data_IF_001434882851
#
_entry.id   IF_001434882851
#
_cell.length_a   1.000
_cell.length_b   1.000
_cell.length_c   1.000
_cell.angle_alpha   90.00
_cell.angle_beta   90.00
_cell.angle_gamma   90.00
#
_symmetry.space_group_name_H-M   'P 1'
#
loop_
_entity.id
_entity.type
_entity.pdbx_description
1 polymer ?
#
# COMPACT_ATOMS: atom_id res chain seq x y z
N UNK A 1 -5.77 -16.63 6.16
CA UNK A 1 -6.06 -15.19 6.40
C UNK A 1 -4.52 -14.43 6.77
N UNK A 2 -4.38 -13.37 6.45
CA UNK A 2 -2.98 -12.59 6.56
C UNK A 2 -3.79 -11.10 7.59
N UNK A 3 -3.83 -11.82 9.05
CA UNK A 3 -4.39 -10.87 9.37
C UNK A 3 -3.20 -9.85 9.90
N UNK A 4 -3.09 -8.40 9.65
CA UNK A 4 -2.09 -7.91 9.83
C UNK A 4 -0.79 -7.95 10.43
N UNK A 5 -0.13 -9.22 10.43
CA UNK A 5 1.28 -9.10 10.27
C UNK A 5 2.08 -9.16 9.26
N UNK A 6 1.91 -9.17 7.98
CA UNK A 6 2.51 -9.08 6.70
C UNK A 6 1.70 -7.85 6.37
N UNK A 7 2.80 -7.36 5.58
CA UNK A 7 2.80 -6.10 4.22
C UNK A 7 3.02 -6.95 2.97
N UNK A 8 1.73 -6.94 1.99
CA UNK A 8 2.08 -7.06 0.46
C UNK A 8 2.15 -5.31 -0.15
N UNK A 9 3.41 -5.82 -1.26
CA UNK A 9 3.65 -4.82 -2.07
C UNK A 9 2.91 -5.22 -2.82
N UNK A 10 2.08 -4.46 -3.73
CA UNK A 10 1.07 -4.59 -4.59
C UNK A 10 1.07 -3.16 -5.57
N UNK A 11 1.42 -3.70 -7.02
CA UNK A 11 1.21 -2.33 -8.08
C UNK A 11 -0.54 -2.22 -7.90
N UNK A 12 -0.50 -0.49 -8.10
CA UNK A 12 -2.12 0.11 -8.23
C UNK A 12 -1.62 0.74 -9.31
N UNK A 13 -2.95 1.01 -9.77
CA UNK A 13 -3.08 1.81 -11.44
C UNK A 13 -3.78 2.86 -10.71
N UNK A 14 -3.55 4.20 -10.68
CA UNK A 14 -3.88 5.64 -10.52
C UNK A 14 -4.49 6.21 -11.49
N UNK A 15 -5.69 7.21 -11.14
CA UNK A 15 -6.49 7.34 -12.22
C UNK A 15 -6.11 9.43 -11.68
N UNK A 16 -7.87 10.02 -11.53
CA UNK A 16 -7.59 11.15 -11.29
C UNK A 16 -7.43 11.45 -9.68
N UNK A 17 -6.77 12.68 -9.67
CA UNK A 17 -6.54 12.89 -8.01
C UNK A 17 -7.33 14.25 -7.76
N UNK A 18 -8.15 14.68 -6.51
CA UNK A 18 -8.63 15.72 -6.29
C UNK A 18 -8.04 15.73 -4.77
N UNK A 19 -6.95 16.98 -4.72
CA UNK A 19 -7.02 17.51 -3.53
C UNK A 19 -5.60 16.45 -3.12
N UNK A 20 -6.19 16.00 -1.84
CA UNK A 20 -5.10 15.16 -0.77
C UNK A 20 -5.33 13.77 -1.22
N UNK A 21 -6.42 13.12 -2.24
CA UNK A 21 -7.21 11.98 -2.39
C UNK A 21 -6.39 11.69 -4.18
N UNK A 22 -6.40 10.69 -4.34
CA UNK A 22 -6.22 9.92 -5.72
C UNK A 22 -6.84 8.67 -6.00
N UNK A 23 -7.91 8.65 -7.02
CA UNK A 23 -8.72 7.37 -7.31
C UNK A 23 -7.59 5.95 -7.57
N UNK A 24 -8.17 5.10 -7.32
CA UNK A 24 -7.06 3.61 -7.30
C UNK A 24 -8.35 3.07 -8.20
N UNK A 25 -7.71 3.23 -9.65
CA UNK A 25 -8.59 2.54 -10.71
C UNK A 25 -8.41 0.69 -10.91
N UNK A 26 -7.16 0.35 -10.42
CA UNK A 26 -6.90 -1.41 -9.93
C UNK A 26 -5.88 -1.41 -9.17
N UNK A 27 -5.55 -2.72 -8.47
CA UNK A 27 -4.86 -3.00 -7.46
C UNK A 27 -4.86 -3.03 -6.02
N UNK A 28 -6.31 -2.55 -5.62
CA UNK A 28 -6.93 -2.57 -4.18
C UNK A 28 -8.66 -3.03 -4.41
N UNK A 29 -9.18 -3.38 -3.21
CA UNK A 29 -10.66 -3.69 -3.35
C UNK A 29 -11.04 -3.26 -1.88
N UNK A 30 -12.37 -2.79 -2.70
CA UNK A 30 -12.90 -2.05 -1.31
C UNK A 30 -13.26 -2.94 0.32
N UNK A 31 -12.69 -2.61 1.40
CA UNK A 31 -12.17 -3.26 2.15
C UNK A 31 -11.12 -3.94 2.64
N UNK A 32 -10.56 -3.65 1.56
CA UNK A 32 -8.75 -4.15 2.22
C UNK A 32 -8.09 -2.74 2.38
N UNK A 33 -7.25 -3.31 3.41
CA UNK A 33 -6.51 -2.78 4.21
C UNK A 33 -5.23 -2.01 3.52
N UNK A 34 -4.99 -0.61 3.46
CA UNK A 34 -3.92 -0.06 2.79
C UNK A 34 -2.83 0.39 3.78
N UNK A 35 -1.49 0.81 3.66
CA UNK A 35 -0.68 1.37 5.17
C UNK A 35 -0.35 2.82 4.24
N UNK A 36 -1.56 3.77 4.93
CA UNK A 36 -1.64 5.40 4.71
C UNK A 36 -0.65 6.32 5.24
N UNK A 37 -0.36 5.89 6.36
CA UNK A 37 0.78 6.24 7.47
C UNK A 37 2.21 5.47 7.69
N UNK A 38 3.37 6.32 7.29
CA UNK A 38 4.39 5.58 7.30
C UNK A 38 4.54 4.74 6.02
N UNK A 39 3.81 4.79 5.40
CA UNK A 39 4.39 3.47 4.12
C UNK A 39 5.40 3.70 3.70
N UNK A 40 6.69 4.93 3.46
CA UNK A 40 7.77 4.28 3.09
C UNK A 40 8.75 4.04 4.36
N UNK A 41 8.47 4.26 5.57
CA UNK A 41 9.02 3.47 6.64
C UNK A 41 8.78 1.75 6.33
N UNK A 42 7.40 1.46 5.75
CA UNK A 42 6.77 -0.01 5.95
C UNK A 42 7.52 -0.54 4.17
N UNK A 43 8.33 0.58 3.23
CA UNK A 43 8.65 0.48 2.30
C UNK A 43 10.37 0.09 2.32
N UNK A 44 10.89 0.75 3.13
CA UNK A 44 12.23 0.31 3.51
C UNK A 44 12.57 -0.72 4.16
N UNK A 45 11.66 -0.78 4.81
CA UNK A 45 11.81 -2.61 5.92
C UNK A 45 12.04 -3.77 5.11
N UNK A 46 10.91 -3.75 4.40
CA UNK A 46 10.60 -4.60 3.33
C UNK A 46 11.83 -4.73 1.87
N UNK A 47 12.42 -3.41 2.15
CA UNK A 47 13.70 -3.48 1.32
C UNK A 47 15.00 -3.98 2.19
N UNK A 48 15.35 -3.56 3.02
CA UNK A 48 16.31 -4.26 4.35
C UNK A 48 16.10 -5.81 4.17
N UNK A 49 17.37 -6.34 3.45
CA UNK A 49 18.08 -8.10 3.58
C UNK A 49 18.94 -7.79 5.30
N UNK A 50 17.97 -8.35 6.31
CA UNK A 50 18.30 -8.57 7.46
C UNK A 50 19.33 -9.46 7.31
N UNK A 51 20.57 -9.32 6.26
CA UNK A 51 21.83 -9.77 6.31
C UNK A 51 22.37 -9.97 5.24
#
# INVERSE_FOLDING_TARGET
MKHGEAFERRPVQLGIRDGEYVQALSGVKPGEWVVSRGAYLVKLAASGSGE
#
